data_IF_528045267167
#
_entry.id   IF_528045267167
#
_cell.length_a   1.000
_cell.length_b   1.000
_cell.length_c   1.000
_cell.angle_alpha   90.00
_cell.angle_beta   90.00
_cell.angle_gamma   90.00
#
_symmetry.space_group_name_H-M   'P 1'
#
loop_
_entity.id
_entity.type
_entity.pdbx_description
1 polymer ?
#
# COMPACT_ATOMS: atom_id res chain seq x y z
N UNK A 1 6.47 14.34 -12.55
CA UNK A 1 5.61 12.97 -12.15
C UNK A 1 5.02 12.81 -11.30
N UNK A 2 3.60 11.85 -11.28
CA UNK A 2 2.67 11.87 -10.50
C UNK A 2 3.52 10.69 -9.20
N UNK A 3 3.16 11.26 -7.89
CA UNK A 3 3.06 10.47 -6.96
C UNK A 3 2.18 9.07 -6.77
N UNK A 4 2.54 7.86 -6.11
CA UNK A 4 1.67 7.14 -5.47
C UNK A 4 2.14 6.45 -4.44
N UNK A 5 1.33 6.15 -3.64
CA UNK A 5 1.63 5.20 -2.44
C UNK A 5 0.30 4.03 -2.49
N UNK A 6 1.19 2.95 -2.66
CA UNK A 6 0.28 1.86 -2.58
C UNK A 6 0.32 0.85 -1.71
N UNK A 7 -0.72 0.90 -0.60
CA UNK A 7 -0.57 0.27 0.75
C UNK A 7 -0.53 -1.57 0.36
N UNK A 8 0.25 -2.33 0.91
CA UNK A 8 0.95 -3.78 0.45
C UNK A 8 0.76 -3.51 -1.11
N UNK A 9 1.59 -2.88 -1.27
CA UNK A 9 2.00 -2.97 -2.72
C UNK A 9 3.10 -3.61 -2.77
N UNK A 10 3.77 -4.74 -1.71
CA UNK A 10 5.03 -5.41 -2.02
C UNK A 10 4.59 -7.01 -2.74
N UNK A 11 3.11 -7.38 -2.66
CA UNK A 11 2.36 -8.61 -3.14
C UNK A 11 1.39 -8.50 -3.59
N UNK A 12 0.97 -9.70 -4.24
CA UNK A 12 -1.18 -9.87 -4.81
C UNK A 12 -1.20 -8.99 -5.68
N UNK A 13 -2.23 -8.34 -5.07
CA UNK A 13 -3.13 -7.30 -6.10
C UNK A 13 -2.41 -6.05 -6.25
N UNK A 14 -2.12 -5.45 -5.06
CA UNK A 14 -1.25 -4.36 -4.67
C UNK A 14 -0.11 -4.01 -5.22
N UNK A 15 0.80 -4.87 -5.43
CA UNK A 15 1.91 -5.11 -6.36
C UNK A 15 1.55 -5.15 -8.16
N UNK A 16 0.72 -5.81 -8.51
CA UNK A 16 0.01 -5.38 -10.19
C UNK A 16 -0.83 -3.99 -10.03
N UNK A 17 -0.97 -3.43 -8.86
CA UNK A 17 -1.41 -2.11 -9.46
C UNK A 17 -0.46 -1.27 -9.36
N UNK A 18 0.69 -1.45 -8.39
CA UNK A 18 2.07 -0.87 -8.12
C UNK A 18 3.14 -0.87 -9.65
N UNK A 19 3.10 -1.63 -9.94
CA UNK A 19 3.25 -2.28 -11.60
C UNK A 19 2.99 -1.68 -12.49
N UNK A 20 1.30 -1.40 -12.53
CA UNK A 20 0.90 -0.68 -13.41
C UNK A 20 0.76 0.61 -13.38
N UNK A 21 0.92 1.41 -12.21
CA UNK A 21 1.18 3.05 -12.05
C UNK A 21 2.68 3.24 -12.43
N UNK A 22 3.59 2.28 -12.46
CA UNK A 22 4.63 2.73 -12.58
C UNK A 22 5.13 2.50 -14.26
N UNK A 23 4.24 1.98 -14.84
CA UNK A 23 4.13 1.15 -16.34
C UNK A 23 3.65 3.13 -16.81
N UNK A 24 2.77 3.29 -16.32
CA UNK A 24 2.08 4.78 -16.66
C UNK A 24 2.97 6.44 -16.46
N UNK A 25 4.34 5.94 -16.04
CA UNK A 25 5.11 6.82 -15.57
C UNK A 25 4.78 7.38 -13.88
N UNK A 26 4.12 6.86 -12.97
CA UNK A 26 4.03 7.21 -12.27
C UNK A 26 5.35 6.87 -11.14
N UNK A 27 5.97 7.95 -9.77
CA UNK A 27 6.99 7.41 -8.88
C UNK A 27 5.80 7.13 -7.37
N UNK A 28 6.19 5.48 -7.38
CA UNK A 28 5.44 4.47 -6.90
C UNK A 28 6.40 4.25 -5.88
N UNK A 29 5.54 4.38 -4.41
CA UNK A 29 5.87 3.99 -3.26
C UNK A 29 5.07 3.07 -2.96
N UNK A 30 5.54 1.85 -3.04
CA UNK A 30 4.98 0.38 -2.61
C UNK A 30 4.69 -0.17 -1.28
N UNK A 31 4.33 -0.11 -0.32
CA UNK A 31 4.64 -0.80 1.07
C UNK A 31 4.33 -2.16 0.89
N UNK A 32 5.13 -2.62 2.71
CA UNK A 32 4.71 -4.23 2.81
C UNK A 32 4.28 -4.03 4.33
N UNK A 33 3.87 -4.81 5.50
CA UNK A 33 3.51 -5.17 6.51
C UNK A 33 4.83 -3.96 7.31
N UNK A 34 5.78 -4.69 6.93
CA UNK A 34 7.30 -4.28 7.64
C UNK A 34 7.29 -2.96 7.61
N UNK A 35 6.85 -2.35 7.02
CA UNK A 35 7.24 -1.42 6.01
C UNK A 35 6.05 -0.25 6.97
N UNK A 36 4.74 -0.35 6.80
CA UNK A 36 3.72 0.12 7.69
C UNK A 36 2.19 -0.79 7.50
N UNK A 37 2.57 -0.98 9.31
CA UNK A 37 1.22 -1.49 9.76
C UNK A 37 -0.17 -0.74 10.32
N UNK A 38 -1.12 -0.74 9.03
CA UNK A 38 -1.80 -0.08 9.29
C UNK A 38 -3.06 -0.30 10.33
N UNK A 39 -2.21 -1.50 11.40
CA UNK A 39 -3.04 -1.73 12.61
C UNK A 39 -3.05 -0.68 13.59
N UNK A 40 -1.66 -0.22 13.43
CA UNK A 40 -0.88 0.68 14.44
C UNK A 40 -1.04 2.54 14.05
N UNK A 41 -2.00 2.94 14.70
CA UNK A 41 -1.85 4.48 14.58
C UNK A 41 -0.52 5.01 14.59
N UNK A 42 0.13 5.00 15.36
CA UNK A 42 1.77 5.19 15.50
C UNK A 42 2.35 5.30 14.15
N UNK A 43 2.11 3.63 13.82
CA UNK A 43 3.06 3.53 12.35
C UNK A 43 2.32 4.64 11.07
N UNK A 44 0.81 4.28 11.11
CA UNK A 44 0.23 5.10 10.26
C UNK A 44 0.81 6.44 10.20
N UNK A 45 0.74 7.19 11.25
CA UNK A 45 1.26 8.87 11.94
C UNK A 45 2.69 8.76 11.26
N UNK A 46 3.71 8.19 11.85
CA UNK A 46 5.18 8.11 10.93
C UNK A 46 4.91 8.21 9.79
N UNK A 47 4.69 7.01 8.98
CA UNK A 47 5.11 7.17 7.80
C UNK A 47 3.78 8.44 6.75
N UNK A 48 2.91 8.72 7.25
CA UNK A 48 2.33 9.89 6.67
C UNK A 48 3.02 11.21 7.04
N UNK A 49 4.00 11.38 8.17
CA UNK A 49 4.76 12.54 8.36
C UNK A 49 5.59 12.69 7.60
N UNK A 50 6.51 11.39 6.92
CA UNK A 50 7.35 11.01 6.00
C UNK A 50 6.81 11.34 4.98
N UNK A 51 5.90 11.29 4.30
CA UNK A 51 5.07 10.96 3.21
C UNK A 51 3.96 11.87 2.97
N UNK A 52 4.18 13.42 3.62
CA UNK A 52 3.20 14.35 3.95
C UNK A 52 2.22 14.97 2.85
N UNK A 53 2.80 14.40 1.33
CA UNK A 53 2.05 14.64 0.28
C UNK A 53 1.91 13.46 -0.64
N UNK A 54 0.91 13.32 -1.52
CA UNK A 54 0.88 12.28 -2.50
C UNK A 54 -0.08 12.84 -3.39
N UNK A 55 0.07 12.49 -4.62
CA UNK A 55 -1.14 12.28 -6.08
C UNK A 55 -2.25 11.65 -5.99
N UNK A 56 -2.08 10.23 -5.23
CA UNK A 56 -2.25 8.76 -5.45
C UNK A 56 -2.47 8.37 -4.21
N UNK A 57 -3.05 8.06 -3.63
CA UNK A 57 -2.67 6.81 -2.51
C UNK A 57 -4.23 5.76 -2.28
N UNK A 58 -3.44 4.60 -2.31
CA UNK A 58 -4.27 3.50 -2.87
C UNK A 58 -4.14 2.37 -1.57
N UNK A 59 -5.13 2.33 -0.77
CA UNK A 59 -5.81 1.41 0.36
C UNK A 59 -6.00 0.10 0.00
N UNK A 60 -5.05 -0.97 -0.13
CA UNK A 60 -4.86 -2.26 -0.69
C UNK A 60 -4.65 -2.91 0.39
N UNK A 61 -5.08 -2.66 1.90
CA UNK A 61 -4.85 -3.53 2.80
C UNK A 61 -6.09 -3.56 3.98
N UNK A 62 -6.18 -4.77 4.68
CA UNK A 62 -7.09 -4.93 5.58
C UNK A 62 -8.34 -5.66 4.87
N UNK A 63 -7.59 -6.73 4.30
CA UNK A 63 -8.93 -7.83 4.07
C UNK A 63 -9.02 -8.82 5.01
N UNK A 64 -10.80 -8.83 4.96
CA UNK A 64 -11.24 -9.74 6.17
C UNK A 64 -10.18 -10.80 6.28
N UNK A 65 -9.63 -11.89 7.61
CA UNK A 65 -9.49 -12.96 7.70
C UNK A 65 -9.01 -14.24 7.01
N UNK A 66 -8.86 -14.66 6.56
CA UNK A 66 -8.93 -15.88 5.87
C UNK A 66 -9.97 -17.14 6.30
N UNK A 67 -10.47 -17.15 5.52
CA UNK A 67 -12.46 -17.95 5.59
C UNK A 67 -11.61 -19.41 5.26
N UNK A 68 -11.49 -20.16 6.79
CA UNK A 68 -11.27 -21.43 6.22
C UNK A 68 -12.43 -22.50 5.39
N UNK A 69 -12.37 -22.70 4.15
CA UNK A 69 -13.17 -23.52 3.73
C UNK A 69 -12.71 -24.80 3.96
N UNK A 70 -13.55 -25.55 5.05
CA UNK A 70 -13.43 -26.94 5.36
C UNK A 70 -14.55 -27.44 3.80
N UNK A 71 -13.25 -28.45 3.36
CA UNK A 71 -13.40 -29.75 2.17
C UNK A 71 -14.14 -31.12 3.25
#
# INVERSE_FOLDING_TARGET
MKTAVVLGGSRGIGKAIADSLKSIGCDVIATSKNELDTSSLESVSSFAEKHNEVDILILNTGGPEPKEFFL
#
